data_IF_307149971081
#
_entry.id   IF_307149971081
#
_cell.length_a   1.000
_cell.length_b   1.000
_cell.length_c   1.000
_cell.angle_alpha   90.00
_cell.angle_beta   90.00
_cell.angle_gamma   90.00
#
_symmetry.space_group_name_H-M   'P 1'
#
loop_
_entity.id
_entity.type
_entity.pdbx_description
1 polymer ?
#
# COMPACT_ATOMS: atom_id res chain seq x y z
N UNK A 1 -40.94 -31.98 -40.61
CA UNK A 1 -39.92 -31.79 -39.34
C UNK A 1 -40.46 -30.28 -39.03
N UNK A 2 -41.06 -31.15 -37.65
CA UNK A 2 -41.42 -29.75 -37.01
C UNK A 2 -39.84 -29.49 -35.65
N UNK A 3 -39.74 -28.10 -35.59
CA UNK A 3 -38.88 -27.71 -34.45
C UNK A 3 -38.96 -27.85 -33.04
N UNK A 4 -39.20 -28.66 -32.43
CA UNK A 4 -39.72 -28.49 -30.88
C UNK A 4 -38.63 -27.82 -30.16
N UNK A 5 -38.74 -26.35 -29.99
CA UNK A 5 -37.74 -25.95 -28.73
C UNK A 5 -38.65 -26.47 -27.50
N UNK A 6 -38.23 -27.28 -27.03
CA UNK A 6 -38.25 -27.34 -25.59
C UNK A 6 -37.22 -26.81 -24.54
N UNK A 7 -37.59 -25.89 -24.00
CA UNK A 7 -36.68 -24.96 -22.87
C UNK A 7 -37.40 -25.49 -21.74
N UNK A 8 -37.00 -26.92 -21.05
CA UNK A 8 -37.72 -27.22 -20.00
C UNK A 8 -36.69 -26.67 -18.81
N UNK A 9 -36.91 -25.53 -18.28
CA UNK A 9 -35.81 -25.47 -16.90
C UNK A 9 -34.58 -23.95 -16.64
N UNK A 10 -34.68 -23.00 -17.11
CA UNK A 10 -34.17 -21.93 -17.33
C UNK A 10 -34.28 -21.23 -16.44
N UNK A 11 -34.71 -20.62 -15.18
CA UNK A 11 -35.40 -19.86 -14.58
C UNK A 11 -34.39 -18.63 -14.57
N UNK A 12 -34.74 -17.81 -15.53
CA UNK A 12 -34.14 -16.28 -15.99
C UNK A 12 -34.27 -15.86 -14.44
N UNK A 13 -33.43 -15.55 -13.52
CA UNK A 13 -33.18 -14.66 -12.25
C UNK A 13 -32.96 -13.58 -12.70
N UNK A 14 -34.02 -12.65 -12.54
CA UNK A 14 -33.63 -11.48 -13.10
C UNK A 14 -33.85 -10.90 -11.32
N UNK A 15 -32.38 -10.32 -11.04
CA UNK A 15 -31.82 -9.01 -10.33
C UNK A 15 -32.75 -8.56 -9.93
N UNK A 16 -33.79 -7.74 -10.80
CA UNK A 16 -34.49 -6.72 -10.31
C UNK A 16 -35.76 -6.82 -10.16
N UNK A 17 -35.60 -7.87 -9.50
CA UNK A 17 -37.53 -8.40 -8.84
C UNK A 17 -37.29 -7.64 -7.50
N UNK A 18 -38.33 -6.89 -7.21
CA UNK A 18 -38.14 -6.21 -5.82
C UNK A 18 -37.77 -7.26 -4.54
N UNK A 19 -37.98 -8.61 -4.23
CA UNK A 19 -37.57 -9.43 -3.12
C UNK A 19 -36.21 -9.65 -3.62
N UNK A 20 -35.50 -9.88 -4.60
CA UNK A 20 -34.09 -9.91 -4.60
C UNK A 20 -33.21 -8.40 -4.77
N UNK A 21 -33.56 -7.72 -5.32
CA UNK A 21 -33.36 -6.44 -4.97
C UNK A 21 -33.16 -6.05 -3.28
N UNK A 22 -34.16 -6.44 -2.85
CA UNK A 22 -33.98 -6.35 -1.37
C UNK A 22 -32.92 -7.08 -0.49
N UNK A 23 -32.52 -8.40 -1.28
CA UNK A 23 -32.24 -9.15 -0.24
C UNK A 23 -30.13 -9.27 -0.80
N UNK A 24 -30.23 -8.79 -2.12
CA UNK A 24 -29.11 -8.02 -2.51
C UNK A 24 -28.55 -6.58 -1.55
N UNK A 25 -29.18 -5.70 -1.58
CA UNK A 25 -28.98 -4.46 -0.57
C UNK A 25 -28.95 -4.59 0.36
N UNK A 26 -29.22 -5.65 1.31
CA UNK A 26 -29.37 -6.53 2.58
C UNK A 26 -27.51 -6.87 2.86
N UNK A 27 -27.57 -7.66 1.86
CA UNK A 27 -26.61 -8.09 1.49
C UNK A 27 -24.76 -7.31 1.19
N UNK A 28 -25.16 -6.45 0.51
CA UNK A 28 -24.30 -5.11 0.17
C UNK A 28 -23.81 -4.75 1.74
N UNK A 29 -24.93 -4.15 2.16
CA UNK A 29 -25.10 -3.42 3.59
C UNK A 29 -23.89 -4.09 4.72
N UNK A 30 -24.58 -5.63 5.06
CA UNK A 30 -23.52 -6.62 5.46
C UNK A 30 -22.13 -6.76 5.30
N UNK A 31 -22.10 -7.05 4.00
CA UNK A 31 -20.39 -6.75 2.97
C UNK A 31 -19.82 -5.27 3.54
N UNK A 32 -20.24 -4.10 3.49
CA UNK A 32 -20.20 -2.64 4.16
C UNK A 32 -19.62 -2.87 5.55
N UNK A 33 -20.51 -3.60 6.43
CA UNK A 33 -20.30 -3.23 7.47
C UNK A 33 -19.05 -4.34 8.09
N UNK A 34 -18.92 -5.54 7.81
CA UNK A 34 -17.83 -6.17 7.93
C UNK A 34 -16.31 -5.91 7.39
N UNK A 35 -16.63 -5.55 6.44
CA UNK A 35 -15.57 -4.64 5.71
C UNK A 35 -14.86 -3.18 6.73
N UNK A 36 -15.63 -2.38 7.17
CA UNK A 36 -15.07 -1.64 7.95
C UNK A 36 -15.30 -2.16 9.61
N UNK A 37 -15.79 -2.74 10.12
CA UNK A 37 -15.09 -4.05 11.16
C UNK A 37 -13.44 -3.98 11.24
N UNK A 38 -13.15 -4.88 10.15
CA UNK A 38 -11.92 -5.47 9.89
C UNK A 38 -10.98 -4.33 9.63
N UNK A 39 -11.51 -2.99 8.95
CA UNK A 39 -10.95 -2.10 9.12
C UNK A 39 -10.23 -1.37 10.35
N UNK A 40 -11.50 -0.97 10.90
CA UNK A 40 -11.22 -0.59 12.95
C UNK A 40 -10.57 -1.72 13.59
N UNK A 41 -10.58 -3.04 13.39
CA UNK A 41 -9.97 -3.89 14.08
C UNK A 41 -8.36 -3.53 13.56
N UNK A 42 -7.90 -3.26 12.96
CA UNK A 42 -6.67 -3.38 11.47
C UNK A 42 -6.24 -2.24 12.38
N UNK A 43 -6.95 -0.89 12.65
CA UNK A 43 -6.27 0.31 12.84
C UNK A 43 -5.97 0.27 14.47
N UNK A 44 -6.87 -0.35 15.02
CA UNK A 44 -6.67 -0.73 16.78
C UNK A 44 -5.25 -1.14 16.97
N UNK A 45 -4.79 -2.57 16.07
CA UNK A 45 -3.93 -3.26 15.98
C UNK A 45 -2.46 -2.32 15.96
N UNK A 46 -3.03 -1.52 14.97
CA UNK A 46 -1.95 -0.83 14.14
C UNK A 46 -1.48 0.39 15.27
N UNK A 47 -2.32 1.10 15.81
CA UNK A 47 -1.81 1.51 16.84
C UNK A 47 -0.92 1.37 18.39
N UNK A 48 -1.85 0.20 18.32
CA UNK A 48 -1.03 -0.62 19.43
C UNK A 48 0.68 -1.19 19.07
N UNK A 49 0.65 -1.68 18.02
CA UNK A 49 1.73 -1.94 17.11
C UNK A 49 3.10 -0.61 16.80
N UNK A 50 1.80 0.81 16.76
CA UNK A 50 3.06 1.86 16.41
C UNK A 50 3.46 2.78 18.07
N UNK A 51 2.58 2.30 19.01
CA UNK A 51 3.62 3.02 20.49
C UNK A 51 4.37 1.46 20.99
N UNK A 52 4.13 0.46 20.59
CA UNK A 52 5.09 -0.68 21.07
C UNK A 52 6.41 -0.32 19.96
N UNK A 53 6.52 0.49 19.19
CA UNK A 53 7.64 1.14 18.06
C UNK A 53 7.98 -0.29 17.20
N UNK A 54 6.76 -1.14 16.66
CA UNK A 54 7.22 -2.32 15.98
C UNK A 54 6.92 -1.64 14.54
N UNK A 55 6.27 -1.18 14.26
CA UNK A 55 5.49 0.07 12.75
C UNK A 55 6.72 0.41 12.24
N UNK A 56 7.52 -0.13 11.55
CA UNK A 56 8.66 0.70 10.78
C UNK A 56 8.08 0.90 9.14
N UNK A 57 8.22 1.97 8.55
CA UNK A 57 7.63 1.89 7.30
C UNK A 57 9.03 1.27 6.13
N UNK A 58 8.66 1.75 5.29
CA UNK A 58 9.58 1.49 4.06
C UNK A 58 11.14 0.99 4.78
N UNK A 59 11.82 0.21 5.00
CA UNK A 59 12.98 0.23 5.05
C UNK A 59 14.01 1.50 3.44
N UNK A 60 14.82 1.87 4.21
CA UNK A 60 15.70 2.43 2.97
C UNK A 60 16.76 1.40 2.64
N UNK A 61 16.61 1.90 1.02
CA UNK A 61 17.08 1.06 0.41
C UNK A 61 18.76 1.01 0.73
N UNK A 62 19.61 1.76 1.33
CA UNK A 62 20.86 1.82 1.76
C UNK A 62 20.99 1.51 3.14
N UNK A 63 21.93 0.90 3.85
CA UNK A 63 22.42 0.39 4.79
C UNK A 63 22.74 1.37 5.91
N UNK A 64 22.83 1.61 6.64
CA UNK A 64 23.11 2.99 7.91
C UNK A 64 24.53 3.17 7.53
N UNK A 65 25.60 2.55 7.30
CA UNK A 65 27.08 2.48 6.99
C UNK A 65 26.91 3.46 5.54
N UNK A 66 26.39 2.73 4.31
CA UNK A 66 26.10 3.19 3.35
C UNK A 66 25.81 4.44 2.91
N UNK A 67 25.10 5.26 4.23
CA UNK A 67 23.95 6.33 4.18
C UNK A 67 25.06 7.08 4.77
N UNK A 68 25.67 6.84 5.81
CA UNK A 68 26.98 7.47 6.55
C UNK A 68 28.10 7.98 5.35
N UNK A 69 28.45 6.68 4.44
CA UNK A 69 29.39 7.06 3.83
C UNK A 69 29.20 8.05 2.23
N UNK A 70 27.79 7.65 1.93
CA UNK A 70 27.18 8.84 0.99
C UNK A 70 27.00 9.92 1.41
N UNK A 71 26.77 10.39 3.23
CA UNK A 71 26.35 11.32 3.29
C UNK A 71 28.17 12.17 3.71
N UNK A 72 28.82 11.62 3.70
CA UNK A 72 30.48 12.01 3.74
C UNK A 72 31.20 12.29 2.48
N UNK A 73 30.54 11.49 1.30
CA UNK A 73 31.11 11.98 0.14
C UNK A 73 30.73 13.23 -0.79
N UNK A 74 29.51 13.64 0.23
CA UNK A 74 28.86 14.19 0.05
C UNK A 74 29.46 15.55 0.58
N UNK A 75 29.53 15.77 1.90
CA UNK A 75 30.06 16.66 2.34
C UNK A 75 31.49 17.42 2.61
N UNK A 76 31.94 16.14 1.27
CA UNK A 76 33.50 16.70 0.81
C UNK A 76 33.01 17.13 -0.50
N UNK A 77 32.25 17.51 -1.29
CA UNK A 77 32.43 18.75 -2.46
C UNK A 77 32.38 17.69 -3.47
N UNK A 78 33.59 16.68 -3.95
CA UNK A 78 34.35 16.37 -4.52
C UNK A 78 33.35 16.10 -5.73
N UNK A 79 32.03 15.23 -5.69
CA UNK A 79 31.14 14.25 -6.10
C UNK A 79 29.76 15.09 -6.42
N UNK A 80 29.09 15.25 -7.50
CA UNK A 80 27.49 15.91 -7.80
C UNK A 80 27.06 14.83 -6.91
N UNK A 81 25.80 15.06 -6.36
CA UNK A 81 24.78 13.80 -6.14
C UNK A 81 23.69 13.26 -7.28
N UNK A 82 24.29 13.15 -8.33
CA UNK A 82 23.85 12.28 -9.53
C UNK A 82 25.09 11.16 -9.63
N UNK A 83 26.70 11.76 -9.43
CA UNK A 83 27.93 10.92 -9.19
C UNK A 83 27.66 9.89 -7.96
N UNK A 84 27.27 10.58 -7.13
CA UNK A 84 26.91 9.78 -5.85
C UNK A 84 26.34 9.04 -6.01
N UNK A 85 24.59 9.33 -6.81
CA UNK A 85 23.55 8.08 -6.62
C UNK A 85 24.00 6.91 -7.86
N UNK A 86 25.00 7.04 -8.86
CA UNK A 86 25.75 6.31 -9.33
C UNK A 86 26.63 5.46 -9.03
N UNK A 87 27.39 5.98 -8.09
CA UNK A 87 28.23 5.02 -6.92
C UNK A 87 27.72 3.90 -6.37
N UNK A 88 26.63 4.60 -5.30
CA UNK A 88 25.95 3.98 -4.43
C UNK A 88 24.51 3.17 -5.44
N UNK A 89 24.53 3.17 -6.50
CA UNK A 89 23.57 2.32 -7.30
C UNK A 89 21.93 2.77 -6.88
N UNK A 90 21.95 3.53 -6.88
CA UNK A 90 20.54 4.48 -6.04
C UNK A 90 20.14 5.76 -7.31
N UNK A 91 18.68 5.55 -6.97
CA UNK A 91 18.03 7.02 -7.62
C UNK A 91 18.38 7.99 -6.94
N UNK A 92 18.37 9.12 -7.70
CA UNK A 92 18.75 10.44 -7.31
C UNK A 92 18.04 10.98 -6.03
N UNK A 93 16.96 10.53 -6.16
CA UNK A 93 15.86 10.70 -5.09
C UNK A 93 16.23 9.96 -3.82
N UNK A 94 16.75 8.84 -3.49
CA UNK A 94 17.08 8.09 -2.88
C UNK A 94 18.12 8.69 -2.15
N UNK A 95 19.70 9.25 -2.97
CA UNK A 95 20.31 10.32 -2.40
C UNK A 95 20.39 11.24 -1.59
N UNK A 96 18.99 12.34 -2.55
CA UNK A 96 18.46 13.30 -1.72
C UNK A 96 17.80 13.01 -0.42
N UNK A 97 17.13 11.99 -0.22
CA UNK A 97 16.82 11.29 0.95
C UNK A 97 17.23 11.16 2.04
N UNK A 98 18.49 10.68 1.86
CA UNK A 98 19.68 10.26 2.48
C UNK A 98 19.86 11.28 3.34
N UNK A 99 20.57 12.50 2.23
CA UNK A 99 21.36 13.62 2.65
C UNK A 99 20.02 15.08 3.92
N UNK A 100 19.21 14.78 3.33
CA UNK A 100 18.10 15.15 4.41
C UNK A 100 18.02 14.81 5.46
N UNK A 101 17.51 12.81 5.69
CA UNK A 101 17.89 12.62 6.99
C UNK A 101 18.70 12.84 7.83
N UNK A 102 19.93 13.16 7.21
CA UNK A 102 21.25 13.19 7.98
C UNK A 102 20.92 14.49 8.43
N UNK A 103 20.56 15.77 7.86
CA UNK A 103 20.12 16.90 8.00
C UNK A 103 19.67 17.04 9.21
N UNK A 104 18.30 16.54 9.22
CA UNK A 104 17.05 16.17 9.88
C UNK A 104 17.89 15.55 11.39
N UNK A 105 18.57 14.86 11.54
CA UNK A 105 19.60 14.41 12.95
C UNK A 105 20.36 14.84 13.39
N UNK A 106 20.75 15.95 12.63
CA UNK A 106 21.64 17.06 13.08
C UNK A 106 21.13 18.62 14.12
N UNK A 107 20.00 18.58 13.69
CA UNK A 107 18.88 19.81 14.03
C UNK A 107 18.66 19.12 15.60
#
# INVERSE_FOLDING_TARGET
>A
MPYTRLTERGSVHDPTAPVRRLLFNVLAMVAEFEADLIRARTREGMQVAKAAGRLRGKQPKLSPAQEKHLVEVHQRGEHTTAQIAELFSVARSTAYRAIQRAGDTAA
#
